data_IF_593804574589
#
_entry.id   IF_593804574589
#
_cell.length_a   1.000
_cell.length_b   1.000
_cell.length_c   1.000
_cell.angle_alpha   90.00
_cell.angle_beta   90.00
_cell.angle_gamma   90.00
#
_symmetry.space_group_name_H-M   'P 1'
#
loop_
_entity.id
_entity.type
_entity.pdbx_description
1 polymer ?
#
# COMPACT_ATOMS: atom_id res chain seq x y z
N UNK A 1 17.44 14.13 19.62
CA UNK A 1 16.40 13.71 20.19
C UNK A 1 15.48 14.14 19.51
N UNK A 2 15.31 13.48 18.38
CA UNK A 2 14.11 13.20 17.06
C UNK A 2 12.72 13.52 17.99
N UNK A 3 11.90 14.34 17.81
CA UNK A 3 10.43 14.82 18.53
C UNK A 3 9.66 13.51 18.06
N UNK A 4 9.45 12.23 18.78
CA UNK A 4 8.48 11.82 18.22
C UNK A 4 7.33 12.12 18.36
N UNK A 5 6.36 11.92 17.29
CA UNK A 5 5.05 12.94 16.73
C UNK A 5 3.90 13.28 17.91
N UNK A 6 3.76 14.17 17.37
CA UNK A 6 2.62 15.13 18.03
C UNK A 6 1.39 14.43 18.49
N UNK A 7 1.01 15.05 19.25
CA UNK A 7 -0.92 14.48 19.80
C UNK A 7 -1.57 14.27 18.80
N UNK A 8 -1.12 15.41 17.61
CA UNK A 8 -2.49 15.82 16.61
C UNK A 8 -2.07 14.85 15.44
N UNK A 9 -2.53 14.63 14.24
CA UNK A 9 -2.18 14.85 12.85
C UNK A 9 -1.47 16.32 12.31
N UNK A 10 -0.31 16.29 11.66
CA UNK A 10 0.05 17.54 11.22
C UNK A 10 -1.51 17.80 10.42
N UNK A 11 -1.34 19.54 9.83
CA UNK A 11 -2.22 20.49 9.43
C UNK A 11 -1.47 20.47 8.14
N UNK A 12 -0.37 20.44 7.85
CA UNK A 12 0.26 20.62 6.86
C UNK A 12 1.09 19.32 6.54
N UNK A 13 1.80 18.69 5.38
CA UNK A 13 3.13 17.80 4.88
C UNK A 13 2.57 17.17 3.41
N UNK A 14 2.62 15.38 3.77
CA UNK A 14 2.85 14.91 3.28
C UNK A 14 1.73 13.35 3.21
N UNK A 15 0.85 13.10 1.91
CA UNK A 15 0.28 12.50 2.01
C UNK A 15 1.02 10.74 1.73
N UNK A 16 1.57 9.81 2.14
CA UNK A 16 2.55 9.01 2.18
C UNK A 16 2.09 8.11 2.11
N UNK A 17 0.22 7.66 1.71
CA UNK A 17 -0.17 6.34 1.36
C UNK A 17 -1.32 6.08 0.62
N UNK A 18 -1.20 6.19 -0.79
CA UNK A 18 -1.78 6.51 -2.08
C UNK A 18 -1.61 5.25 -3.07
N UNK A 19 -2.65 5.06 -3.51
CA UNK A 19 -2.38 3.71 -4.57
C UNK A 19 -2.94 4.47 -5.92
N UNK A 20 -2.35 4.09 -7.27
CA UNK A 20 -2.86 4.28 -8.94
C UNK A 20 -3.11 2.98 -9.29
N UNK A 21 -3.15 3.20 -10.41
CA UNK A 21 -3.66 1.60 -11.28
C UNK A 21 -2.62 1.14 -11.45
N UNK A 22 -1.55 1.08 -10.93
CA UNK A 22 -0.52 -0.28 -10.89
C UNK A 22 -0.99 -1.03 -9.73
N UNK A 23 -2.21 -0.81 -9.04
CA UNK A 23 -2.41 -1.59 -8.08
C UNK A 23 -3.49 -1.82 -8.75
N UNK A 24 -5.02 -0.55 -7.33
CA UNK A 24 -6.07 -0.70 -7.01
C UNK A 24 -6.59 0.51 -7.00
N UNK A 25 -6.21 1.28 -7.22
CA UNK A 25 -6.62 2.78 -7.54
C UNK A 25 -6.92 3.24 -9.02
N UNK A 26 -7.76 3.82 -8.86
CA UNK A 26 -8.63 4.12 -9.91
C UNK A 26 -8.12 5.36 -10.91
N UNK A 27 -6.70 6.04 -10.15
CA UNK A 27 -5.82 7.04 -11.23
C UNK A 27 -4.81 7.11 -11.46
N UNK A 28 -4.24 7.39 -12.54
CA UNK A 28 -3.02 7.30 -13.35
C UNK A 28 -1.52 8.03 -11.79
N UNK A 29 -0.20 7.71 -11.79
CA UNK A 29 0.13 8.54 -10.75
C UNK A 29 0.22 10.44 -11.21
N UNK A 30 -0.07 10.51 -12.87
CA UNK A 30 0.17 11.87 -12.75
C UNK A 30 -1.10 12.92 -12.73
N UNK A 31 -2.26 12.23 -12.53
CA UNK A 31 -3.56 12.68 -12.04
C UNK A 31 -3.39 12.62 -10.58
N UNK A 32 -2.96 11.87 -9.63
CA UNK A 32 -2.86 12.03 -7.98
C UNK A 32 -1.79 12.94 -7.86
N UNK A 33 -0.25 13.39 -8.77
CA UNK A 33 0.35 14.26 -8.24
C UNK A 33 -0.14 15.54 -8.71
N UNK A 34 -0.83 15.87 -9.69
CA UNK A 34 -1.85 16.88 -9.96
C UNK A 34 -2.87 17.46 -9.00
N UNK A 35 -3.29 16.12 -8.43
CA UNK A 35 -4.81 16.65 -6.90
C UNK A 35 -3.64 17.06 -6.14
N UNK A 36 -2.94 16.07 -5.97
CA UNK A 36 -1.81 16.78 -4.41
C UNK A 36 -1.44 18.20 -4.70
N UNK A 37 -1.25 18.44 -5.71
CA UNK A 37 -0.65 19.64 -6.37
C UNK A 37 -1.76 20.70 -6.01
N UNK A 38 -2.87 20.55 -6.60
CA UNK A 38 -3.83 21.19 -6.18
C UNK A 38 -4.44 21.29 -4.72
N UNK A 39 -4.36 20.74 -3.95
CA UNK A 39 -4.46 20.41 -2.58
C UNK A 39 -3.81 21.36 -1.90
N UNK A 40 -2.20 21.60 -2.36
CA UNK A 40 -1.04 22.23 -1.87
C UNK A 40 -0.66 21.52 -0.41
N UNK A 41 0.13 19.62 -1.32
CA UNK A 41 0.45 18.91 -0.08
C UNK A 41 2.08 18.95 -0.52
N UNK A 42 2.93 19.19 0.47
CA UNK A 42 3.85 18.87 0.35
C UNK A 42 4.87 17.83 -0.62
N UNK A 43 4.06 17.10 -0.23
CA UNK A 43 4.33 15.82 -1.59
C UNK A 43 3.49 14.53 -1.12
N UNK A 44 4.20 13.41 -1.77
CA UNK A 44 3.08 11.72 -1.28
C UNK A 44 4.18 11.07 -2.03
N UNK A 45 3.39 9.92 -1.34
CA UNK A 45 4.27 8.88 -1.76
C UNK A 45 3.02 7.88 -2.27
N UNK A 46 3.57 7.08 -3.56
CA UNK A 46 2.71 5.95 -4.19
C UNK A 46 3.33 4.87 -3.57
N UNK A 47 2.32 3.98 -3.37
CA UNK A 47 2.20 2.79 -2.05
C UNK A 47 1.44 1.95 -2.78
N UNK A 48 1.91 1.84 -4.11
CA UNK A 48 0.76 0.53 -5.00
C UNK A 48 1.57 -0.95 -4.45
N UNK A 49 -0.03 -1.98 -4.19
CA UNK A 49 0.02 -3.13 -3.71
C UNK A 49 1.27 -3.97 -4.24
N UNK A 50 2.20 -4.77 -3.09
CA UNK A 50 3.18 -5.69 -4.06
C UNK A 50 3.89 -5.05 -5.15
N UNK A 51 4.56 -4.29 -5.70
CA UNK A 51 4.99 -3.82 -6.80
C UNK A 51 5.31 -2.45 -6.87
N UNK A 52 6.34 -2.46 -7.49
CA UNK A 52 7.27 -1.12 -8.21
C UNK A 52 7.21 -0.91 -9.47
N UNK A 53 6.23 -1.31 -9.87
CA UNK A 53 5.79 -1.16 -11.81
C UNK A 53 5.50 0.38 -11.74
N UNK A 54 5.15 1.07 -10.94
CA UNK A 54 4.51 2.98 -11.40
C UNK A 54 5.34 3.75 -10.78
N UNK A 55 6.58 3.21 -10.49
CA UNK A 55 7.90 3.93 -9.42
C UNK A 55 8.83 5.02 -10.92
N UNK A 56 8.58 4.50 -12.18
CA UNK A 56 9.30 5.27 -13.01
C UNK A 56 8.03 6.08 -13.27
N UNK A 57 7.14 6.10 -13.96
CA UNK A 57 5.70 7.12 -14.10
C UNK A 57 5.63 7.70 -13.14
N UNK A 58 5.50 7.74 -11.89
CA UNK A 58 5.29 8.60 -11.00
C UNK A 58 6.99 9.16 -10.67
N UNK A 59 7.88 9.13 -10.69
CA UNK A 59 9.26 10.02 -10.91
C UNK A 59 8.89 10.91 -12.04
N UNK A 60 8.91 10.62 -13.28
CA UNK A 60 8.37 11.15 -14.92
C UNK A 60 7.23 12.35 -14.13
N UNK A 61 6.21 12.01 -13.92
CA UNK A 61 4.76 12.69 -13.19
C UNK A 61 5.08 13.62 -12.46
N UNK A 62 6.41 13.61 -10.84
CA UNK A 62 6.90 14.50 -9.90
C UNK A 62 7.43 15.64 -10.60
N UNK A 63 8.29 15.16 -11.58
CA UNK A 63 9.06 15.81 -12.50
C UNK A 63 8.44 17.00 -12.95
N UNK A 64 7.49 16.74 -14.07
CA UNK A 64 6.33 17.48 -14.41
C UNK A 64 5.52 18.25 -13.38
N UNK A 65 5.01 17.39 -12.80
CA UNK A 65 4.05 18.30 -11.99
C UNK A 65 4.69 19.39 -10.67
N UNK A 66 5.66 19.00 -10.85
CA UNK A 66 7.00 19.72 -9.98
C UNK A 66 6.59 19.16 -8.41
N UNK A 67 5.75 18.28 -7.90
CA UNK A 67 5.67 18.19 -6.59
C UNK A 67 6.20 16.85 -6.15
N UNK A 68 6.80 17.17 -4.92
CA UNK A 68 8.66 15.65 -4.54
C UNK A 68 7.53 14.63 -4.09
N UNK A 69 8.31 13.40 -4.69
CA UNK A 69 7.83 11.79 -4.08
C UNK A 69 8.46 11.17 -3.88
N UNK A 70 7.74 10.52 -2.61
CA UNK A 70 8.61 9.59 -1.62
C UNK A 70 7.69 8.35 -2.57
N UNK A 71 9.54 7.26 -2.96
CA UNK A 71 9.00 5.80 -3.24
C UNK A 71 8.76 4.95 -2.08
N UNK A 72 7.73 4.61 -2.44
CA UNK A 72 6.80 3.39 -1.46
C UNK A 72 6.00 2.19 -1.83
N UNK A 73 5.92 1.44 -1.55
CA UNK A 73 5.26 0.20 -1.88
C UNK A 73 4.34 -0.47 -0.54
N UNK A 74 2.84 -0.55 -0.62
CA UNK A 74 2.36 -1.67 0.35
C UNK A 74 2.38 -2.88 0.17
N UNK A 75 2.96 -3.73 0.98
CA UNK A 75 3.12 -4.84 0.59
C UNK A 75 2.18 -6.01 1.74
N UNK A 76 2.09 -7.04 1.39
CA UNK A 76 0.63 -7.81 1.73
C UNK A 76 1.32 -8.77 2.42
N UNK A 77 1.15 -8.78 3.49
CA UNK A 77 1.69 -9.58 4.97
C UNK A 77 0.93 -10.61 6.14
N UNK A 78 1.00 -11.09 6.84
CA UNK A 78 0.39 -12.11 7.52
C UNK A 78 1.29 -12.46 8.76
N UNK A 79 0.70 -12.15 10.18
CA UNK A 79 1.44 -12.12 11.36
C UNK A 79 0.01 -13.04 11.91
N UNK A 80 0.46 -14.50 12.35
CA UNK A 80 -0.51 -15.95 12.37
C UNK A 80 -1.41 -15.96 11.60
N UNK A 81 -2.97 -15.49 12.04
CA UNK A 81 -4.28 -15.24 11.37
C UNK A 81 -4.56 -13.75 11.11
N UNK A 82 -3.77 -13.11 11.19
CA UNK A 82 -3.93 -11.68 11.08
C UNK A 82 -3.70 -10.83 9.99
N UNK A 83 -4.28 -10.50 8.71
CA UNK A 83 -3.92 -10.07 7.79
C UNK A 83 -3.28 -8.37 8.04
N UNK A 84 -1.98 -8.06 7.73
CA UNK A 84 -0.87 -6.95 7.91
C UNK A 84 -0.79 -5.97 6.20
N UNK A 85 -1.20 -5.15 6.41
CA UNK A 85 -0.43 -4.71 5.30
C UNK A 85 0.66 -3.53 6.31
N UNK A 86 1.99 -3.74 5.10
CA UNK A 86 3.29 -3.08 5.71
C UNK A 86 3.63 -2.17 4.37
N UNK A 87 4.17 -0.69 4.70
CA UNK A 87 4.56 0.20 3.83
C UNK A 87 5.77 0.31 3.86
N UNK A 88 6.78 0.16 2.86
CA UNK A 88 8.05 0.10 2.61
C UNK A 88 8.48 1.31 1.53
N UNK A 89 9.06 1.87 2.11
CA UNK A 89 9.73 2.88 1.53
C UNK A 89 11.53 3.16 1.29
N UNK A 90 11.75 4.04 0.35
CA UNK A 90 12.87 4.14 0.04
C UNK A 90 14.04 2.72 0.06
N UNK A 91 13.58 1.77 -0.34
CA UNK A 91 14.40 0.37 -0.47
C UNK A 91 15.13 0.25 -1.91
N UNK A 92 16.25 -0.55 -1.97
CA UNK A 92 16.78 -1.12 -3.20
C UNK A 92 15.58 -2.02 -4.33
N UNK A 93 14.64 -1.29 -5.14
CA UNK A 93 13.73 -2.22 -5.89
C UNK A 93 14.05 -3.55 -6.65
N UNK A 94 15.77 -3.61 -6.74
CA UNK A 94 16.20 -4.67 -7.24
C UNK A 94 16.98 -5.25 -6.35
N UNK A 95 16.72 -5.83 -4.85
CA UNK A 95 16.79 -6.33 -4.26
C UNK A 95 16.10 -7.91 -4.12
N UNK A 96 17.28 -8.90 -3.95
CA UNK A 96 16.37 -10.25 -4.79
C UNK A 96 14.84 -10.84 -3.61
N UNK A 97 15.53 -10.49 -2.37
CA UNK A 97 13.93 -10.76 -1.53
C UNK A 97 13.15 -10.30 -1.59
N UNK A 98 12.98 -8.81 -1.73
CA UNK A 98 11.81 -8.12 -2.41
C UNK A 98 10.95 -8.47 -4.03
N UNK A 99 12.21 -8.69 -4.37
CA UNK A 99 11.64 -9.06 -5.83
C UNK A 99 11.38 -10.20 -5.77
N UNK A 100 11.63 -11.51 -5.20
CA UNK A 100 10.80 -12.53 -5.09
C UNK A 100 9.60 -12.92 -4.22
N UNK A 101 9.22 -11.99 -3.46
CA UNK A 101 8.13 -11.77 -2.69
C UNK A 101 7.11 -11.14 -3.51
N UNK A 102 7.38 -9.87 -3.78
CA UNK A 102 6.69 -9.81 -4.74
C UNK A 102 6.05 -10.47 -5.96
N UNK A 103 6.90 -11.06 -6.44
CA UNK A 103 6.43 -12.34 -7.64
C UNK A 103 5.57 -12.96 -6.91
N UNK A 104 5.76 -13.86 -5.95
CA UNK A 104 5.34 -14.64 -5.22
C UNK A 104 3.60 -14.10 -4.73
N UNK A 105 3.93 -12.92 -4.13
CA UNK A 105 2.49 -12.53 -3.78
C UNK A 105 1.60 -11.91 -4.93
N UNK A 106 2.35 -11.49 -6.33
CA UNK A 106 1.63 -10.82 -6.92
C UNK A 106 0.68 -12.35 -7.75
N UNK A 107 1.50 -13.35 -7.65
CA UNK A 107 0.98 -14.49 -8.39
C UNK A 107 0.03 -15.24 -7.70
N UNK A 108 0.14 -15.47 -6.50
CA UNK A 108 -0.70 -16.04 -5.62
C UNK A 108 -2.24 -15.01 -5.69
N UNK A 109 -2.02 -13.81 -5.90
CA UNK A 109 -3.34 -12.92 -5.47
C UNK A 109 -3.69 -13.00 -6.97
N UNK A 110 -3.38 -13.64 -8.38
CA UNK A 110 -3.74 -13.66 -9.99
C UNK A 110 -4.21 -14.72 -9.57
N UNK A 111 -3.72 -16.23 -9.00
CA UNK A 111 -4.40 -17.24 -9.44
C UNK A 111 -5.51 -17.51 -8.04
N UNK A 112 -6.08 -16.78 -6.73
CA UNK A 112 -6.53 -16.63 -6.05
C UNK A 112 -8.16 -15.76 -6.30
N UNK A 113 -7.28 -14.67 -7.23
CA UNK A 113 -8.64 -13.52 -8.32
C UNK A 113 -9.61 -14.27 -8.91
N UNK A 114 -8.81 -15.29 -10.03
CA UNK A 114 -9.29 -16.00 -10.98
C UNK A 114 -10.33 -17.56 -10.11
N UNK A 115 -9.86 -18.08 -9.04
CA UNK A 115 -10.69 -19.13 -8.72
C UNK A 115 -11.25 -18.25 -7.78
N UNK A 116 -11.79 -16.80 -7.52
CA UNK A 116 -12.73 -16.51 -7.30
C UNK A 116 -13.93 -15.86 -8.13
N UNK A 117 -13.50 -15.39 -9.08
CA UNK A 117 -14.39 -15.16 -10.71
C UNK A 117 -14.53 -16.14 -11.02
N UNK A 118 -14.61 -17.54 -10.90
CA UNK A 118 -14.75 -18.97 -11.29
C UNK A 118 -15.88 -19.77 -10.36
N UNK A 119 -15.79 -18.80 -9.43
CA UNK A 119 -16.77 -19.42 -8.44
C UNK A 119 -18.09 -18.39 -8.32
N UNK A 120 -17.84 -17.14 -8.11
CA UNK A 120 -18.75 -16.07 -8.79
C UNK A 120 -19.73 -16.25 -9.86
N UNK A 121 -18.48 -16.77 -10.88
CA UNK A 121 -19.28 -16.80 -12.22
C UNK A 121 -20.95 -17.30 -12.43
N UNK A 122 -20.75 -18.58 -11.28
CA UNK A 122 -22.53 -19.55 -11.00
C UNK A 122 -23.21 -17.97 -10.67
N UNK A 123 -22.89 -17.34 -9.90
CA UNK A 123 -24.57 -16.77 -9.15
C UNK A 123 -24.56 -15.19 -9.72
N UNK A 124 -23.23 -14.80 -10.84
CA UNK A 124 -22.87 -13.63 -11.12
C UNK A 124 -22.67 -13.39 -12.36
N UNK A 125 -23.46 -12.15 -13.55
CA UNK A 125 -22.92 -12.32 -14.83
C UNK A 125 -21.75 -11.69 -14.94
N UNK A 126 -20.28 -12.32 -14.57
CA UNK A 126 -19.19 -11.94 -14.72
C UNK A 126 -18.12 -12.74 -15.17
N UNK A 127 -17.16 -12.52 -15.83
CA UNK A 127 -16.09 -13.60 -16.25
C UNK A 127 -14.74 -13.28 -16.22
N UNK A 128 -13.85 -13.84 -16.54
CA UNK A 128 -12.32 -13.74 -15.79
C UNK A 128 -12.09 -12.31 -16.67
N UNK A 129 -12.43 -12.23 -18.19
CA UNK A 129 -12.05 -11.27 -18.75
C UNK A 129 -13.16 -9.76 -18.45
N UNK A 130 -13.91 -9.98 -18.06
CA UNK A 130 -14.74 -8.27 -17.44
C UNK A 130 -14.10 -7.98 -16.56
N UNK A 131 -13.02 -8.82 -15.75
CA UNK A 131 -12.25 -8.32 -14.47
C UNK A 131 -10.84 -8.09 -15.18
N UNK A 132 -10.34 -8.00 -16.58
CA UNK A 132 -9.25 -7.90 -17.28
C UNK A 132 -9.90 -6.47 -17.64
N UNK A 133 -10.76 -6.32 -18.61
CA UNK A 133 -11.43 -4.84 -18.51
C UNK A 133 -11.14 -4.15 -17.83
N UNK A 134 -10.88 -4.36 -16.09
CA UNK A 134 -10.99 -2.85 -15.31
C UNK A 134 -9.65 -3.19 -15.02
N UNK A 135 -8.10 -3.74 -15.71
CA UNK A 135 -7.32 -3.10 -15.51
C UNK A 135 -6.37 -2.24 -16.57
N UNK A 136 -5.82 -1.31 -16.40
CA UNK A 136 -5.40 -0.62 -16.98
C UNK A 136 -4.29 -0.47 -17.57
N UNK A 137 -3.04 -1.14 -17.13
CA UNK A 137 -1.76 -1.27 -17.24
C UNK A 137 -1.27 -2.66 -17.40
N UNK A 138 -2.00 -3.10 -17.80
CA UNK A 138 -1.95 -4.57 -18.03
C UNK A 138 -1.19 -5.99 -17.00
N UNK A 139 -0.25 -6.33 -17.56
CA UNK A 139 1.34 -7.01 -16.50
C UNK A 139 1.07 -6.24 -15.61
N UNK A 140 1.43 -4.70 -15.34
CA UNK A 140 2.14 -3.90 -14.56
C UNK A 140 0.99 -3.94 -13.34
N UNK A 141 -0.12 -4.19 -13.97
CA UNK A 141 -1.11 -3.84 -12.66
C UNK A 141 -0.81 -5.01 -11.77
N UNK A 142 -0.99 -5.14 -10.41
CA UNK A 142 -1.19 -6.08 -8.99
C UNK A 142 -2.38 -6.17 -9.33
N UNK A 143 -3.34 -7.60 -9.56
CA UNK A 143 -4.81 -7.59 -9.84
C UNK A 143 -5.17 -8.36 -8.24
N UNK A 144 -6.04 -7.94 -8.12
CA UNK A 144 -6.94 -8.39 -6.94
C UNK A 144 -8.34 -8.31 -6.49
N UNK A 145 -9.04 -8.40 -5.72
CA UNK A 145 -10.61 -8.43 -5.23
C UNK A 145 -10.84 -6.75 -5.89
N UNK A 146 -10.51 -5.67 -5.66
CA UNK A 146 -10.69 -4.40 -5.81
C UNK A 146 -11.40 -4.67 -7.59
N UNK A 147 -10.40 -5.39 -8.35
CA UNK A 147 -10.73 -5.55 -9.52
C UNK A 147 -11.97 -6.77 -9.91
N UNK A 148 -12.48 -7.53 -9.21
CA UNK A 148 -13.51 -8.10 -9.19
C UNK A 148 -15.00 -7.27 -8.46
N UNK A 149 -14.81 -6.59 -7.88
CA UNK A 149 -15.76 -5.99 -7.47
C UNK A 149 -15.95 -4.59 -8.53
N UNK A 150 -15.04 -3.92 -9.27
CA UNK A 150 -15.14 -3.20 -10.36
C UNK A 150 -15.89 -4.20 -11.43
N UNK A 151 -15.44 -4.85 -11.32
CA UNK A 151 -16.04 -5.98 -12.75
C UNK A 151 -17.59 -6.04 -12.29
N UNK A 152 -17.72 -6.15 -11.22
CA UNK A 152 -19.56 -6.17 -10.31
C UNK A 152 -19.83 -5.42 -10.73
N UNK A 153 -19.33 -4.06 -9.95
CA UNK A 153 -20.49 -2.60 -10.88
C UNK A 153 -20.25 -2.33 -12.25
N UNK A 154 -19.45 -2.53 -13.09
CA UNK A 154 -19.44 -2.41 -14.80
C UNK A 154 -20.78 -3.55 -15.24
N UNK A 155 -21.15 -4.71 -14.53
CA UNK A 155 -21.75 -5.72 -14.66
C UNK A 155 -23.29 -5.08 -14.17
N UNK A 156 -23.49 -3.79 -13.48
CA UNK A 156 -24.67 -3.04 -13.05
C UNK A 156 -25.19 -4.11 -11.63
N UNK A 157 -24.46 -5.41 -10.90
CA UNK A 157 -24.93 -6.06 -9.94
C UNK A 157 -24.17 -5.47 -8.46
N UNK A 158 -23.63 -4.34 -8.28
CA UNK A 158 -23.74 -3.33 -7.14
C UNK A 158 -23.54 -2.06 -7.89
N UNK A 159 -23.72 -0.79 -7.02
CA UNK A 159 -23.61 0.70 -7.06
C UNK A 159 -22.57 1.29 -7.51
N UNK A 160 -21.33 0.49 -6.03
CA UNK A 160 -20.18 1.01 -5.91
C UNK A 160 -19.43 -0.18 -5.79
N UNK A 161 -17.91 0.18 -5.93
CA UNK A 161 -16.92 -1.18 -5.23
C UNK A 161 -17.19 -1.52 -3.65
N UNK A 162 -17.65 -0.65 -2.80
CA UNK A 162 -17.58 -0.31 -1.25
C UNK A 162 -18.64 -1.55 -0.97
N UNK A 163 -20.08 -1.19 -1.65
CA UNK A 163 -21.05 -2.49 -1.54
C UNK A 163 -20.59 -3.84 -2.13
N UNK A 164 -19.97 -3.79 -2.95
CA UNK A 164 -19.45 -5.52 -3.37
C UNK A 164 -18.24 -5.81 -2.77
N UNK A 165 -17.87 -4.77 -2.04
CA UNK A 165 -17.38 -5.40 -0.64
C UNK A 165 -17.77 -5.23 0.67
N UNK A 166 -19.09 -5.34 0.68
CA UNK A 166 -19.62 -5.57 2.16
C UNK A 166 -20.34 -6.96 1.94
N UNK A 167 -20.57 -7.03 0.33
CA UNK A 167 -21.24 -8.73 -0.03
C UNK A 167 -20.14 -9.78 -0.58
N UNK A 168 -20.50 -9.92 -1.78
CA UNK A 168 -19.67 -10.91 -2.50
C UNK A 168 -18.43 -10.63 -2.58
N UNK A 169 -17.28 -9.63 -2.60
CA UNK A 169 -16.21 -9.79 -2.34
C UNK A 169 -15.21 -10.02 -1.03
N UNK A 170 -16.52 -9.50 0.11
CA UNK A 170 -16.34 -9.37 1.36
C UNK A 170 -15.11 -10.75 1.93
N UNK A 171 -14.24 -10.92 2.81
CA UNK A 171 -13.37 -11.95 3.69
C UNK A 171 -14.67 -12.80 4.11
N UNK A 172 -15.64 -12.33 4.35
CA UNK A 172 -16.31 -13.46 4.84
C UNK A 172 -17.51 -13.89 3.95
N UNK A 173 -17.48 -13.56 2.60
CA UNK A 173 -18.39 -14.15 1.76
C UNK A 173 -17.70 -15.57 1.50
N UNK A 174 -19.06 -16.22 0.85
CA UNK A 174 -18.95 -17.82 0.28
C UNK A 174 -17.81 -17.84 -0.50
N UNK A 175 -17.46 -17.00 -1.57
CA UNK A 175 -16.37 -17.32 -2.53
C UNK A 175 -15.17 -16.98 -2.34
N UNK A 176 -14.79 -16.25 -0.89
CA UNK A 176 -13.24 -15.65 -0.13
C UNK A 176 -12.67 -16.53 -0.31
N UNK A 177 -11.62 -16.99 -0.83
CA UNK A 177 -10.46 -17.29 -0.95
C UNK A 177 -9.19 -16.61 -0.30
N UNK A 178 -8.58 -17.27 1.27
CA UNK A 178 -7.31 -16.73 1.33
C UNK A 178 -6.23 -16.66 0.33
N UNK A 179 -5.42 -14.97 0.02
CA UNK A 179 -4.02 -15.41 -0.29
C UNK A 179 -3.21 -15.72 0.34
N UNK A 180 -2.14 -17.02 -0.03
CA UNK A 180 -0.67 -16.98 0.72
C UNK A 180 0.28 -15.47 0.54
N UNK A 181 0.81 -15.16 1.66
CA UNK A 181 1.56 -13.96 1.94
C UNK A 181 2.62 -14.22 2.65
N UNK A 182 3.72 -13.22 2.37
CA UNK A 182 4.94 -13.50 3.48
C UNK A 182 4.21 -13.40 4.83
N UNK A 183 5.66 -13.74 5.67
CA UNK A 183 5.17 -13.16 7.15
C UNK A 183 5.54 -11.79 7.20
N UNK A 184 5.27 -10.89 8.15
CA UNK A 184 5.31 -9.70 9.00
C UNK A 184 6.74 -9.86 8.97
N UNK A 185 7.61 -10.37 9.81
CA UNK A 185 8.84 -11.09 10.07
C UNK A 185 9.65 -10.93 8.59
N UNK A 186 8.88 -11.41 7.66
CA UNK A 186 10.11 -11.97 6.22
C UNK A 186 10.03 -10.16 5.93
N UNK A 187 8.92 -9.55 5.82
CA UNK A 187 8.56 -8.21 5.27
C UNK A 187 9.81 -7.59 5.98
N UNK A 188 9.55 -7.45 7.32
CA UNK A 188 10.81 -6.56 8.02
C UNK A 188 11.96 -7.26 7.55
N UNK A 189 12.52 -8.29 7.42
CA UNK A 189 13.72 -8.82 6.96
C UNK A 189 14.05 -8.19 5.62
N UNK A 190 13.29 -8.56 4.84
CA UNK A 190 13.43 -8.17 3.24
C UNK A 190 13.26 -6.48 3.22
N UNK A 191 12.74 -5.26 4.03
CA UNK A 191 12.66 -4.46 3.47
C UNK A 191 14.03 -4.10 3.81
N UNK A 192 14.46 -4.20 5.31
CA UNK A 192 15.63 -4.29 5.98
C UNK A 192 16.66 -4.12 5.36
N UNK A 193 17.23 -5.66 4.48
CA UNK A 193 17.80 -6.21 3.82
C UNK A 193 18.08 -5.16 2.35
N UNK A 194 16.97 -4.91 2.11
CA UNK A 194 17.23 -3.75 0.53
C UNK A 194 17.38 -2.56 1.24
N UNK A 195 17.77 -2.38 2.54
CA UNK A 195 18.35 -0.95 2.81
C UNK A 195 16.98 0.25 3.07
N UNK A 196 15.73 -0.03 3.13
CA UNK A 196 14.21 0.64 3.18
C UNK A 196 14.06 0.71 4.56
N UNK A 197 12.75 1.68 4.93
CA UNK A 197 12.20 1.55 5.92
C UNK A 197 10.59 1.33 5.90
N UNK A 198 10.56 0.47 6.80
CA UNK A 198 9.04 0.21 6.73
C UNK A 198 8.15 0.41 8.17
N UNK A 199 7.09 0.87 7.82
CA UNK A 199 5.93 1.16 8.73
C UNK A 199 4.70 0.02 8.26
N UNK A 200 3.94 -0.35 9.58
CA UNK A 200 2.60 -0.97 9.36
C UNK A 200 2.01 -0.31 9.17
N UNK A 201 1.02 -0.22 8.50
CA UNK A 201 -0.14 0.58 7.63
C UNK A 201 -1.38 0.48 8.44
N UNK A 202 -2.09 1.12 8.36
CA UNK A 202 -3.62 1.27 9.56
C UNK A 202 -3.61 0.52 10.66
N UNK A 203 -2.35 0.29 11.70
CA UNK A 203 -2.59 -1.22 12.27
C UNK A 203 -3.26 -1.16 13.58
N UNK A 204 -4.39 0.16 13.72
CA UNK A 204 -5.47 -0.23 14.25
C UNK A 204 -6.93 -0.12 14.09
N UNK A 205 -7.16 -0.47 12.21
CA UNK A 205 -8.24 -0.20 12.13
C UNK A 205 -9.19 -2.08 12.02
N UNK A 206 -10.28 -1.76 13.05
CA UNK A 206 -10.86 -3.02 12.85
C UNK A 206 -11.75 -3.44 12.07
N UNK A 207 -12.37 -2.39 11.13
CA UNK A 207 -12.45 -2.89 10.07
C UNK A 207 -11.59 -4.08 8.89
N UNK A 208 -10.69 -3.85 9.20
CA UNK A 208 -10.05 -4.77 7.94
C UNK A 208 -9.88 -5.98 8.53
N UNK A 209 -9.56 -5.94 10.01
CA UNK A 209 -9.05 -7.65 10.97
C UNK A 209 -10.07 -7.21 12.26
N UNK A 210 -10.93 -8.30 12.27
CA UNK A 210 -11.97 -8.74 14.08
C UNK A 210 -10.96 -8.45 14.91
N UNK A 211 -9.39 -9.13 14.70
CA UNK A 211 -8.14 -8.99 15.87
C UNK A 211 -6.96 -8.27 15.07
N UNK A 212 -7.09 -7.23 15.74
CA UNK A 212 -5.67 -6.90 15.73
C UNK A 212 -4.66 -6.96 16.44
N UNK A 213 -2.99 -7.03 15.69
CA UNK A 213 -1.73 -7.14 15.96
C UNK A 213 -1.82 -6.96 17.78
N UNK A 214 -1.44 -7.69 18.19
CA UNK A 214 -1.27 -7.56 20.32
C UNK A 214 -0.25 -6.61 19.97
N UNK A 215 0.24 -5.88 21.40
CA UNK A 215 1.90 -5.18 21.17
C UNK A 215 2.81 -5.90 21.28
N UNK A 216 2.59 -7.29 21.94
CA UNK A 216 3.89 -8.51 21.57
C UNK A 216 4.39 -8.67 20.20
N UNK A 217 4.09 -8.64 19.64
CA UNK A 217 3.54 -9.08 17.87
C UNK A 217 4.08 -8.06 17.48
N UNK A 218 3.94 -6.79 17.67
CA UNK A 218 4.51 -5.08 17.19
C UNK A 218 6.33 -5.08 17.76
N UNK A 219 5.93 -5.27 19.17
CA UNK A 219 7.13 -5.16 19.95
C UNK A 219 8.44 -6.42 19.45
N UNK A 220 7.65 -7.55 18.45
CA UNK A 220 8.62 -8.54 18.09
C UNK A 220 9.22 -8.08 17.10
N UNK A 221 8.11 -7.26 16.15
CA UNK A 221 8.68 -7.01 14.69
C UNK A 221 9.62 -5.57 15.24
N UNK A 222 9.87 -4.77 15.85
CA UNK A 222 10.48 -3.63 16.47
C UNK A 222 11.89 -4.18 16.89
N UNK A 223 12.23 -4.98 17.74
CA UNK A 223 12.92 -6.00 18.22
C UNK A 223 14.20 -6.44 16.31
N UNK A 224 13.32 -6.76 15.30
CA UNK A 224 13.90 -6.61 14.13
C UNK A 224 13.63 -5.76 12.95
N UNK A 225 13.23 -4.36 13.53
CA UNK A 225 14.10 -3.42 12.61
C UNK A 225 12.59 -2.51 11.96
N UNK A 226 11.63 -2.83 12.80
CA UNK A 226 10.57 -2.43 12.24
C UNK A 226 10.78 -0.85 12.94
N UNK A 227 10.20 0.25 11.30
CA UNK A 227 10.66 1.51 12.07
C UNK A 227 9.83 2.95 12.55
N UNK A 228 8.23 2.23 12.07
CA UNK A 228 7.47 3.08 12.56
C UNK A 228 5.46 2.07 12.30
N UNK A 229 5.29 2.75 12.38
CA UNK A 229 3.61 2.36 12.78
C UNK A 229 2.49 4.31 11.77
N UNK A 230 1.37 3.83 11.03
CA UNK A 230 1.06 4.51 10.63
C UNK A 230 -0.57 4.83 11.93
N UNK A 231 -0.09 5.80 12.28
CA UNK A 231 -1.25 6.55 13.71
C UNK A 231 -2.40 7.08 12.79
N UNK A 232 -2.39 8.12 11.68
CA UNK A 232 -3.31 8.73 11.82
C UNK A 232 -3.75 8.16 10.05
N UNK A 233 -4.50 7.32 10.36
CA UNK A 233 -5.50 6.89 9.33
C UNK A 233 -6.71 6.83 10.15
N UNK A 234 -8.02 6.84 8.80
CA UNK A 234 -9.33 7.23 8.94
C UNK A 234 -9.50 5.85 9.64
N UNK A 235 -9.64 4.57 9.68
CA UNK A 235 -9.81 3.38 9.82
C UNK A 235 -9.47 3.32 11.58
N UNK A 236 -8.08 3.85 11.74
CA UNK A 236 -7.87 3.75 13.62
C UNK A 236 -8.82 4.49 14.61
N UNK A 237 -9.63 4.28 15.30
CA UNK A 237 -10.18 4.91 16.05
C UNK A 237 -9.23 5.62 17.32
N UNK A 238 -9.78 6.50 17.92
CA UNK A 238 -9.06 7.30 19.10
C UNK A 238 -8.25 6.45 20.02
N UNK A 239 -8.87 5.73 20.35
CA UNK A 239 -8.03 4.36 21.27
C UNK A 239 -6.92 3.54 20.73
N UNK A 240 -7.05 3.48 19.59
CA UNK A 240 -6.23 2.78 18.99
C UNK A 240 -5.23 3.72 18.76
N UNK A 241 -5.65 4.86 18.18
CA UNK A 241 -4.27 5.67 17.71
C UNK A 241 -3.44 5.81 19.05
N UNK A 242 -4.14 6.32 20.32
CA UNK A 242 -3.97 6.47 21.55
C UNK A 242 -3.08 5.48 22.27
N UNK A 243 -2.85 4.04 22.09
CA UNK A 243 -2.25 2.97 22.08
C UNK A 243 -0.95 2.83 21.67
N UNK A 244 -1.59 3.30 20.09
CA UNK A 244 -0.05 3.07 18.94
C UNK A 244 0.47 4.10 18.78
N UNK A 245 0.59 5.57 19.29
CA UNK A 245 1.25 6.19 19.86
C UNK A 245 2.17 5.95 21.07
N UNK A 246 1.66 5.57 22.42
CA UNK A 246 2.05 4.89 23.16
C UNK A 246 3.17 4.01 22.99
N UNK A 247 3.24 3.21 22.23
CA UNK A 247 4.11 1.95 21.36
C UNK A 247 5.22 2.85 20.82
N UNK A 248 4.60 3.72 19.80
CA UNK A 248 5.25 4.80 18.87
C UNK A 248 6.71 5.26 19.76
N UNK A 249 6.21 5.93 21.44
CA UNK A 249 6.94 6.64 22.33
C UNK A 249 7.59 6.16 22.91
N UNK A 250 7.40 4.96 23.15
CA UNK A 250 8.24 3.89 23.86
C UNK A 250 9.51 3.89 23.00
N UNK A 251 9.48 3.58 22.13
CA UNK A 251 10.02 2.75 21.16
C UNK A 251 10.96 3.26 20.30
N UNK A 252 10.40 4.90 20.33
CA UNK A 252 11.29 5.84 19.21
C UNK A 252 10.93 5.97 17.66
N UNK A 253 9.76 5.16 17.40
CA UNK A 253 9.54 4.84 16.33
C UNK A 253 8.99 5.65 15.27
N UNK A 254 8.78 5.66 14.65
CA UNK A 254 8.20 7.18 13.63
C UNK A 254 6.74 7.02 13.31
N UNK A 255 6.15 8.15 13.28
CA UNK A 255 4.75 8.08 13.42
C UNK A 255 4.22 8.69 12.36
N UNK A 256 3.72 7.72 11.15
CA UNK A 256 2.87 8.26 9.94
C UNK A 256 1.40 8.48 10.03
N UNK A 257 1.39 9.33 9.23
CA UNK A 257 -0.16 9.47 8.74
C UNK A 257 -0.58 9.38 7.04
N UNK A 258 -1.63 8.88 6.34
CA UNK A 258 -1.71 8.90 5.11
C UNK A 258 -3.63 8.42 4.91
N UNK A 259 -3.88 8.98 3.73
CA UNK A 259 -4.93 8.52 3.43
C UNK A 259 -5.36 7.47 3.04
N UNK A 260 -4.39 6.02 2.42
CA UNK A 260 -4.94 5.18 1.55
C UNK A 260 -5.62 5.14 0.74
N UNK A 261 -5.34 6.26 -0.30
CA UNK A 261 -6.06 6.86 -1.17
C UNK A 261 -6.03 5.83 -2.61
N UNK A 262 -7.75 5.84 -3.48
CA UNK A 262 -7.62 5.30 -4.07
C UNK A 262 -8.22 5.98 -4.95
N UNK A 263 -8.24 7.18 -5.46
CA UNK A 263 -9.43 7.69 -6.31
C UNK A 263 -10.90 7.44 -5.74
N UNK A 264 -11.59 6.98 -7.10
CA UNK A 264 -13.02 6.69 -6.86
C UNK A 264 -13.00 5.30 -6.59
N UNK A 265 -11.90 4.89 -6.02
CA UNK A 265 -12.09 3.07 -5.44
C UNK A 265 -12.62 2.78 -4.20
N UNK A 266 -12.32 4.20 -2.93
CA UNK A 266 -12.60 4.13 -2.09
C UNK A 266 -12.97 5.59 -1.45
N UNK A 267 -13.63 6.01 -0.47
CA UNK A 267 -14.20 6.96 0.03
C UNK A 267 -12.98 7.84 0.53
N UNK A 268 -12.05 7.31 0.85
CA UNK A 268 -11.04 8.37 1.62
C UNK A 268 -10.55 9.59 0.47
N UNK A 269 -10.45 10.53 0.96
CA UNK A 269 -9.92 11.84 0.41
C UNK A 269 -8.65 12.17 0.53
N UNK A 270 -7.65 12.75 -0.59
CA UNK A 270 -6.12 12.35 -0.91
C UNK A 270 -6.37 13.56 0.31
N UNK A 271 -5.07 13.39 1.10
CA UNK A 271 -4.80 14.37 2.66
C UNK A 271 -5.39 14.61 3.55
N UNK A 272 -6.41 13.60 3.79
CA UNK A 272 -7.25 13.80 4.76
C UNK A 272 -6.52 13.41 5.87
N UNK A 273 -5.15 12.51 5.77
CA UNK A 273 -4.46 12.44 6.81
C UNK A 273 -2.88 12.45 6.51
N UNK A 274 -2.04 13.24 7.21
CA UNK A 274 -0.84 13.57 6.95
C UNK A 274 0.58 13.09 7.50
N UNK A 275 1.77 12.97 7.13
CA UNK A 275 2.85 12.71 7.64
C UNK A 275 3.97 14.11 7.57
N UNK A 276 4.56 14.31 8.85
CA UNK A 276 4.93 15.45 8.77
C UNK A 276 6.24 15.45 7.69
N UNK A 277 7.08 17.04 7.54
CA UNK A 277 8.01 17.63 7.31
C UNK A 277 9.28 16.23 7.49
N UNK A 278 9.58 16.72 9.08
CA UNK A 278 10.43 16.12 9.42
C UNK A 278 10.55 14.58 9.48
N UNK A 279 9.15 14.07 9.52
CA UNK A 279 8.86 12.70 9.55
C UNK A 279 9.33 11.94 8.23
N UNK A 280 9.11 12.65 6.92
CA UNK A 280 9.57 11.96 5.82
C UNK A 280 10.94 12.64 5.93
N UNK A 281 11.35 13.15 5.79
CA UNK A 281 12.71 13.54 5.82
C UNK A 281 13.51 12.26 6.65
N UNK A 282 13.49 11.68 7.76
CA UNK A 282 13.97 10.85 8.72
C UNK A 282 13.48 9.56 7.83
N UNK A 283 12.50 9.13 7.23
CA UNK A 283 12.74 8.34 6.10
C UNK A 283 13.39 8.15 5.22
N UNK A 284 13.58 9.66 4.67
CA UNK A 284 14.31 9.76 3.51
C UNK A 284 15.89 8.93 4.23
N UNK A 285 16.43 9.63 5.55
CA UNK A 285 17.42 10.01 5.83
C UNK A 285 17.88 8.07 6.06
N UNK A 286 17.24 7.45 6.35
CA UNK A 286 17.39 5.62 7.03
C UNK A 286 17.03 5.44 5.45
N UNK A 287 16.20 5.49 4.70
CA UNK A 287 16.41 4.74 3.23
C UNK A 287 17.86 4.84 2.13
N UNK A 288 17.59 3.90 1.39
CA UNK A 288 18.13 4.01 -0.03
C UNK A 288 18.17 5.34 -0.89
N UNK A 289 19.34 6.25 -1.47
CA UNK A 289 19.37 7.10 -2.11
C UNK A 289 19.82 6.73 -3.49
N UNK A 290 19.07 5.82 -4.28
CA UNK A 290 19.73 5.67 -5.57
C UNK A 290 20.06 6.94 -6.24
N UNK A 291 21.38 6.79 -6.87
CA UNK A 291 21.72 7.75 -7.48
C UNK A 291 21.26 7.99 -8.95
N UNK A 292 21.22 8.90 -9.55
CA UNK A 292 20.50 9.05 -11.24
C UNK A 292 21.31 8.30 -12.25
N UNK A 293 22.43 7.34 -11.92
CA UNK A 293 22.87 6.43 -12.98
C UNK A 293 22.22 4.90 -12.33
N UNK A 294 22.27 5.14 -11.51
CA UNK A 294 21.96 3.80 -10.82
C UNK A 294 20.63 3.58 -10.96
N UNK A 295 19.35 4.54 -11.13
CA UNK A 295 18.33 4.73 -11.41
C UNK A 295 18.03 3.83 -12.99
N UNK A 296 18.73 4.67 -13.82
CA UNK A 296 18.41 4.51 -15.16
C UNK A 296 18.49 2.98 -15.78
N UNK A 297 19.75 2.74 -15.26
CA UNK A 297 19.97 1.20 -15.49
C UNK A 297 19.38 0.10 -14.84
N UNK A 298 19.62 0.33 -13.73
CA UNK A 298 18.54 -0.72 -12.78
C UNK A 298 17.62 -0.72 -12.74
N UNK A 299 16.80 0.12 -13.45
CA UNK A 299 15.24 0.02 -13.63
C UNK A 299 14.80 -0.46 -15.49
N UNK A 300 15.93 -0.06 -16.50
CA UNK A 300 15.90 -0.33 -17.76
C UNK A 300 16.24 -2.44 -17.74
N UNK A 301 16.53 -2.99 -16.43
CA UNK A 301 16.21 -4.08 -16.73
C UNK A 301 15.25 -4.62 -15.51
N UNK A 302 14.49 -4.26 -14.98
CA UNK A 302 13.49 -4.69 -14.30
C UNK A 302 12.24 -4.76 -15.50
N UNK A 303 12.04 -3.52 -16.73
CA UNK A 303 11.21 -4.11 -17.56
C UNK A 303 11.47 -4.96 -18.79
N UNK A 304 12.63 -5.52 -18.49
CA UNK A 304 13.13 -6.68 -19.69
C UNK A 304 13.05 -7.75 -18.90
N UNK A 305 12.71 -8.04 -17.63
CA UNK A 305 12.22 -9.32 -16.81
C UNK A 305 10.62 -8.73 -16.86
N UNK A 306 9.98 -8.15 -16.78
CA UNK A 306 8.31 -8.59 -17.10
C UNK A 306 7.59 -8.13 -17.89
N UNK A 307 8.75 -8.50 -19.32
CA UNK A 307 8.38 -8.57 -21.20
C UNK A 307 8.96 -9.81 -21.21
N UNK A 308 9.47 -10.64 -20.61
CA UNK A 308 9.70 -12.09 -20.74
C UNK A 308 8.40 -13.62 -20.22
#
# INVERSE_FOLDING_TARGET
>A
MIRVGTAAPPAEGWDIHCHTVFSDGTETPRALLQEARALRLHGVAIADHDTTSGWQDALAASREVRLPLLRGTEITAVDESVSVHMLAFQYDPLNADISEMFAFTREARLRRTKRMVELMAQDFPITWDDVLAQVREGKRTTIGRPHIADALVAAGVYETRSDAFADAVSATSKYYIPTPSPTTHDVVAAVKGAGGVVVIAHAGDPRRNRTLLTDRQIESLITEGLDGLEVWHRGNPSEQRERLLTIARRHDLLVTGGSDWHGKGKPNALGENLTSDETVQEIINRGVRLSKESSKAKIKNQNAIIDA
#
